data_IF_302459963342
#
_entry.id   IF_302459963342
#
_cell.length_a   1.000
_cell.length_b   1.000
_cell.length_c   1.000
_cell.angle_alpha   90.00
_cell.angle_beta   90.00
_cell.angle_gamma   90.00
#
_symmetry.space_group_name_H-M   'P 1'
#
loop_
_entity.id
_entity.type
_entity.pdbx_description
1 polymer ?
#
# COMPACT_ATOMS: atom_id res chain seq x y z
N UNK A 1 -15.12 -2.94 18.11
CA UNK A 1 -14.27 -4.38 17.88
C UNK A 1 -13.55 -4.99 18.47
N UNK A 2 -12.92 -4.01 19.31
CA UNK A 2 -12.42 -4.82 20.47
C UNK A 2 -10.68 -4.29 19.87
N UNK A 3 -10.17 -3.31 19.08
CA UNK A 3 -9.30 -2.97 18.89
C UNK A 3 -8.50 -1.60 20.15
N UNK A 4 -7.56 -1.74 20.29
CA UNK A 4 -7.04 -1.16 22.00
C UNK A 4 -6.62 0.70 21.48
N UNK A 5 -7.11 1.22 21.38
CA UNK A 5 -6.74 2.67 21.86
C UNK A 5 -5.79 3.25 22.01
N UNK A 6 -4.05 3.61 21.87
CA UNK A 6 -2.91 3.94 22.20
C UNK A 6 -3.27 5.66 22.20
N UNK A 7 -3.55 6.28 21.45
CA UNK A 7 -3.53 7.69 21.94
C UNK A 7 -4.05 7.70 20.56
N UNK A 8 -4.70 9.65 20.67
CA UNK A 8 -5.32 10.21 19.99
C UNK A 8 -7.13 9.89 20.12
N UNK A 9 -7.57 9.37 19.27
CA UNK A 9 -9.12 9.18 19.59
C UNK A 9 -10.40 9.83 18.35
N UNK A 10 -11.17 10.19 19.30
CA UNK A 10 -12.06 11.10 18.63
C UNK A 10 -12.32 12.43 19.46
N UNK A 11 -12.84 13.34 18.02
CA UNK A 11 -12.94 15.03 18.52
C UNK A 11 -11.45 15.67 17.54
N UNK A 12 -11.15 16.95 17.98
CA UNK A 12 -10.23 17.40 17.29
C UNK A 12 -9.19 17.64 18.10
N UNK A 13 -7.94 17.93 17.79
CA UNK A 13 -6.69 18.42 18.29
C UNK A 13 -7.20 19.29 19.34
N UNK A 14 -6.26 19.46 20.54
CA UNK A 14 -6.37 20.77 21.21
C UNK A 14 -6.00 21.82 20.58
N UNK A 15 -6.59 23.15 20.87
CA UNK A 15 -6.32 24.84 20.52
C UNK A 15 -7.25 24.72 18.76
N UNK A 16 -7.58 24.02 18.31
CA UNK A 16 -8.03 23.82 17.16
C UNK A 16 -9.69 23.63 16.85
N UNK A 17 -10.28 25.14 17.09
CA UNK A 17 -11.85 25.17 16.81
C UNK A 17 -12.40 25.04 16.09
N UNK A 18 -11.87 25.57 14.59
CA UNK A 18 -12.27 25.52 13.63
C UNK A 18 -11.48 24.31 12.43
N UNK A 19 -12.76 23.86 11.22
CA UNK A 19 -11.62 23.33 10.13
C UNK A 19 -12.25 21.88 10.45
N UNK A 20 -11.59 20.86 9.73
CA UNK A 20 -12.23 19.27 9.97
C UNK A 20 -10.92 18.61 9.73
N UNK A 21 -9.42 19.17 11.36
CA UNK A 21 -8.78 18.50 11.61
C UNK A 21 -9.34 17.05 12.75
N UNK A 22 -8.60 15.99 12.72
CA UNK A 22 -8.72 14.84 13.47
C UNK A 22 -7.20 14.29 13.88
N UNK A 23 -7.55 14.07 14.89
CA UNK A 23 -6.23 13.39 15.90
C UNK A 23 -5.45 12.34 15.28
N UNK A 24 -4.02 12.32 15.52
CA UNK A 24 -3.33 11.68 15.15
C UNK A 24 -3.69 10.37 15.67
N UNK A 25 -3.86 9.35 15.47
CA UNK A 25 -5.36 8.43 16.16
C UNK A 25 -4.11 6.58 16.12
N UNK A 26 -3.64 6.02 17.34
CA UNK A 26 -3.04 4.62 16.72
C UNK A 26 -4.09 3.38 17.23
N UNK A 27 -4.45 2.56 16.97
CA UNK A 27 -4.88 1.81 17.40
C UNK A 27 -4.09 0.63 17.62
N UNK A 28 -4.18 -0.65 18.40
CA UNK A 28 -3.45 -1.17 18.62
C UNK A 28 -4.03 -3.09 18.90
N UNK A 29 -3.66 -3.94 18.71
CA UNK A 29 -4.77 -5.31 18.54
C UNK A 29 -5.69 -5.66 17.77
N UNK A 30 -5.06 -4.72 16.42
CA UNK A 30 -6.12 -4.85 15.61
C UNK A 30 -5.69 -6.31 14.84
N UNK A 31 -7.05 -6.50 14.16
CA UNK A 31 -6.72 -8.34 13.19
C UNK A 31 -7.51 -7.19 12.23
N UNK A 32 -7.33 -8.59 10.82
CA UNK A 32 -7.82 -8.25 9.75
C UNK A 32 -9.74 -8.54 9.71
N UNK A 33 -10.46 -8.67 10.33
CA UNK A 33 -11.73 -9.08 10.65
C UNK A 33 -12.30 -7.90 11.07
N UNK A 34 -11.74 -6.81 11.80
CA UNK A 34 -11.73 -5.05 12.04
C UNK A 34 -12.18 -4.52 10.45
N UNK A 35 -13.12 -3.38 11.14
CA UNK A 35 -13.44 -2.49 9.94
C UNK A 35 -12.69 -1.57 9.70
N UNK A 36 -11.45 -1.44 10.34
CA UNK A 36 -10.55 -0.52 10.56
C UNK A 36 -9.41 -1.06 10.03
N UNK A 37 -9.04 -2.39 9.58
CA UNK A 37 -8.03 -2.90 8.94
C UNK A 37 -8.79 -3.38 7.68
N UNK A 38 -10.07 -3.08 7.04
CA UNK A 38 -10.51 -3.30 6.12
C UNK A 38 -10.70 -2.36 4.86
N UNK A 39 -11.17 -1.21 5.40
CA UNK A 39 -11.68 -0.09 5.18
C UNK A 39 -10.51 1.13 5.01
N UNK A 40 -10.83 1.87 3.80
CA UNK A 40 -9.53 3.25 3.93
C UNK A 40 -10.34 3.81 4.76
N UNK A 41 -9.81 4.44 5.65
CA UNK A 41 -9.74 5.41 6.57
C UNK A 41 -9.40 6.98 5.76
N UNK A 42 -8.72 6.80 4.97
CA UNK A 42 -8.02 8.25 4.05
C UNK A 42 -7.76 9.39 5.42
N UNK A 43 -7.05 8.99 6.42
CA UNK A 43 -6.84 9.89 7.59
C UNK A 43 -5.59 9.36 8.51
N UNK A 44 -5.29 10.49 9.06
CA UNK A 44 -4.10 9.84 10.45
C UNK A 44 -4.36 8.75 11.47
N UNK A 45 -4.70 7.77 10.42
CA UNK A 45 -5.07 6.99 11.70
C UNK A 45 -3.96 5.79 11.42
N UNK A 46 -3.48 4.77 12.52
CA UNK A 46 -3.06 3.63 12.28
C UNK A 46 -3.51 2.59 12.84
N UNK A 47 -3.18 1.36 12.39
CA UNK A 47 -3.30 0.16 13.05
C UNK A 47 -2.29 -1.06 13.43
N UNK A 48 -2.09 -1.14 14.14
CA UNK A 48 -0.87 -2.18 14.41
C UNK A 48 -1.28 -3.60 14.68
N UNK A 49 -1.19 -4.79 13.92
CA UNK A 49 -1.66 -5.47 14.16
C UNK A 49 -0.70 -7.00 14.11
N UNK A 50 -0.65 -7.14 15.09
CA UNK A 50 0.50 -8.56 15.74
C UNK A 50 0.07 -9.73 14.76
N UNK A 51 1.62 -10.21 14.64
CA UNK A 51 1.53 -11.50 13.78
C UNK A 51 2.70 -12.66 14.28
N UNK A 52 2.69 -13.83 14.45
CA UNK A 52 3.49 -14.74 15.19
C UNK A 52 4.80 -14.96 14.32
N UNK A 53 4.78 -14.83 12.90
CA UNK A 53 5.90 -15.45 12.19
C UNK A 53 5.73 -14.15 10.67
N UNK A 54 6.12 -14.42 9.85
CA UNK A 54 6.59 -13.89 8.52
C UNK A 54 5.92 -14.06 7.54
N UNK A 55 5.73 -15.49 7.25
CA UNK A 55 4.30 -16.06 6.83
C UNK A 55 3.36 -15.47 6.76
N UNK A 56 2.41 -15.39 7.95
CA UNK A 56 1.59 -14.82 8.74
C UNK A 56 1.41 -13.47 8.35
N UNK A 57 2.72 -12.81 8.71
CA UNK A 57 2.64 -11.11 8.58
C UNK A 57 2.88 -11.21 6.99
N UNK A 58 2.93 -11.47 5.88
CA UNK A 58 2.84 -11.50 4.58
C UNK A 58 1.28 -11.88 4.12
N UNK A 59 0.49 -12.82 4.58
CA UNK A 59 -0.83 -13.00 4.51
C UNK A 59 -1.81 -12.13 4.65
N UNK A 60 -1.53 -11.57 6.58
CA UNK A 60 -2.24 -10.42 7.01
C UNK A 60 -1.64 -9.00 6.50
N UNK A 61 -0.72 -8.66 5.24
CA UNK A 61 -0.62 -8.15 4.22
C UNK A 61 -1.16 -7.90 2.95
N UNK A 62 -1.65 -8.93 2.61
CA UNK A 62 -1.84 -9.67 1.28
C UNK A 62 -3.93 -9.38 1.45
N UNK A 63 -4.21 -9.58 2.96
CA UNK A 63 -5.55 -9.82 3.01
C UNK A 63 -6.42 -8.66 3.24
N UNK A 64 -6.06 -7.86 2.06
CA UNK A 64 -6.54 -6.74 1.74
C UNK A 64 -7.65 -6.30 0.36
N UNK A 65 -8.81 -5.49 0.03
CA UNK A 65 -9.15 -5.36 -0.85
C UNK A 65 -8.20 -4.25 -2.07
N UNK A 66 -7.15 -3.62 -1.13
CA UNK A 66 -6.31 -2.80 -1.49
C UNK A 66 -5.24 -3.00 -1.88
N UNK A 67 -3.75 -2.43 -2.74
CA UNK A 67 -2.42 -2.93 -3.44
C UNK A 67 -1.45 -1.64 -3.99
N UNK A 68 -1.79 -0.29 -3.42
CA UNK A 68 -1.23 0.82 -3.74
C UNK A 68 0.43 0.47 -3.57
N UNK A 69 0.79 0.58 -2.45
CA UNK A 69 1.82 0.48 -1.90
C UNK A 69 2.13 -0.40 -0.62
N UNK A 70 3.56 -0.55 -0.24
CA UNK A 70 3.55 -1.61 1.00
C UNK A 70 4.64 -1.21 1.15
N UNK A 71 5.30 -1.53 2.35
CA UNK A 71 6.72 -0.95 3.06
C UNK A 71 7.45 -2.44 3.64
N UNK A 72 8.43 -2.72 3.56
CA UNK A 72 9.02 -3.75 4.32
C UNK A 72 10.92 -3.26 4.74
N UNK A 73 10.89 -3.56 6.27
CA UNK A 73 12.00 -2.76 6.80
C UNK A 73 12.77 -3.99 7.36
N UNK A 74 14.04 -4.18 7.36
CA UNK A 74 15.06 -5.55 6.94
C UNK A 74 16.50 -4.59 7.03
N UNK A 75 17.67 -5.33 8.31
CA UNK A 75 18.78 -4.64 8.12
C UNK A 75 19.62 -5.90 6.78
N UNK A 76 18.74 -6.58 6.45
CA UNK A 76 19.28 -8.00 5.49
C UNK A 76 18.05 -7.59 4.36
N UNK A 77 18.99 -6.88 3.45
CA UNK A 77 18.49 -6.14 2.09
C UNK A 77 17.97 -7.22 1.19
N UNK A 78 18.50 -8.43 1.04
CA UNK A 78 18.09 -9.74 0.22
C UNK A 78 17.02 -10.22 0.55
N UNK A 79 16.74 -10.63 1.76
CA UNK A 79 15.69 -10.90 2.76
C UNK A 79 14.62 -10.04 2.77
N UNK A 80 14.51 -8.89 2.57
CA UNK A 80 13.90 -7.90 2.24
C UNK A 80 12.93 -7.84 0.60
N UNK A 81 14.19 -8.10 0.02
CA UNK A 81 13.36 -8.42 -1.44
C UNK A 81 13.18 -9.80 -1.65
N UNK A 82 13.13 -10.41 -0.76
CA UNK A 82 12.30 -11.92 -0.78
C UNK A 82 10.40 -11.25 -0.47
N UNK A 83 10.67 -10.83 1.09
CA UNK A 83 9.32 -10.89 1.38
C UNK A 83 8.73 -9.58 0.30
N UNK A 84 9.77 -8.85 0.41
CA UNK A 84 8.84 -7.55 -1.07
C UNK A 84 7.95 -8.18 -2.54
N UNK A 85 8.93 -9.36 -2.88
CA UNK A 85 7.96 -9.88 -3.93
C UNK A 85 6.63 -10.74 -3.64
N UNK A 86 6.59 -10.79 -2.30
CA UNK A 86 5.41 -11.61 -1.86
C UNK A 86 3.76 -10.83 -1.81
N UNK A 87 4.47 -9.73 -1.29
CA UNK A 87 3.51 -8.36 -1.13
C UNK A 87 3.20 -8.10 -2.44
N UNK A 88 1.65 -7.98 -2.47
CA UNK A 88 0.61 -7.96 -3.69
C UNK A 88 0.45 -6.66 -3.35
N UNK A 89 1.34 -5.57 -3.97
CA UNK A 89 0.67 -4.19 -4.21
C UNK A 89 1.56 -3.72 -5.31
N UNK A 90 1.36 -2.63 -6.21
CA UNK A 90 1.95 -1.75 -7.59
C UNK A 90 3.50 -1.30 -7.27
N UNK A 91 3.61 -1.05 -5.57
CA UNK A 91 4.92 -0.14 -4.79
C UNK A 91 5.15 -1.21 -3.76
N UNK A 92 6.38 -1.82 -3.84
CA UNK A 92 6.79 -1.93 -2.21
C UNK A 92 8.24 -1.07 -2.11
N UNK A 93 8.45 -0.19 -0.94
CA UNK A 93 9.50 0.34 -0.43
C UNK A 93 10.26 -0.21 0.63
N UNK A 94 11.54 -0.77 0.17
CA UNK A 94 12.78 -0.77 1.33
C UNK A 94 13.19 0.10 2.35
N UNK A 95 13.08 -0.27 3.07
CA UNK A 95 13.42 0.77 3.88
C UNK A 95 13.42 2.09 4.12
N UNK A 96 11.97 2.35 3.71
CA UNK A 96 11.44 4.05 3.35
C UNK A 96 12.24 4.60 2.40
N UNK A 97 12.57 3.63 0.97
CA UNK A 97 13.33 4.17 -0.19
C UNK A 97 12.15 4.96 -0.98
N UNK A 98 13.01 6.02 -1.07
CA UNK A 98 11.29 7.00 -2.12
C UNK A 98 11.22 6.81 -3.47
N UNK A 99 9.90 6.57 -4.12
CA UNK A 99 10.00 6.37 -5.36
C UNK A 99 10.54 7.34 -6.18
N UNK A 100 11.02 6.62 -7.52
CA UNK A 100 11.71 7.64 -8.41
C UNK A 100 10.72 7.81 -9.44
N UNK A 101 10.91 8.90 -10.53
CA UNK A 101 9.57 8.95 -11.68
C UNK A 101 9.67 8.30 -12.73
N UNK A 102 11.16 7.29 -12.78
CA UNK A 102 11.43 6.12 -13.16
C UNK A 102 10.87 4.68 -13.49
N UNK A 103 10.01 4.89 -11.99
CA UNK A 103 10.19 3.47 -11.79
C UNK A 103 8.39 3.59 -11.87
N UNK A 104 7.57 2.36 -12.34
CA UNK A 104 6.35 2.66 -12.44
C UNK A 104 5.35 2.64 -11.03
N UNK A 105 4.56 3.31 -11.45
CA UNK A 105 3.89 4.01 -10.24
C UNK A 105 1.83 3.00 -10.69
N UNK A 106 1.18 2.72 -9.61
CA UNK A 106 0.37 2.63 -9.73
C UNK A 106 -0.85 1.07 -8.97
N UNK A 107 -1.49 0.62 -8.83
CA UNK A 107 -2.02 -0.31 -7.84
C UNK A 107 -2.38 -1.52 -8.12
N UNK A 108 -2.69 -2.41 -7.44
CA UNK A 108 -3.29 -3.78 -7.84
C UNK A 108 -4.42 -4.20 -6.87
N UNK A 109 -5.56 -4.61 -7.35
CA UNK A 109 -6.59 -5.34 -6.93
C UNK A 109 -7.46 -3.88 -7.05
N UNK A 110 -8.27 -3.31 -5.94
CA UNK A 110 -9.48 -1.78 -5.72
C UNK A 110 -8.72 -0.99 -6.07
N UNK A 111 -7.17 -0.85 -5.62
CA UNK A 111 -5.84 0.59 -5.99
C UNK A 111 -5.93 0.86 -7.25
N UNK A 112 -6.66 -0.01 -8.14
CA UNK A 112 -6.39 0.48 -9.30
C UNK A 112 -5.62 -0.59 -10.58
N UNK A 113 -6.00 -0.37 -11.57
CA UNK A 113 -5.12 -0.58 -12.83
C UNK A 113 -4.37 0.16 -13.52
N UNK A 114 -3.82 -0.36 -14.60
CA UNK A 114 -2.82 0.84 -15.46
C UNK A 114 -1.53 0.83 -14.41
N UNK A 115 -0.50 1.58 -14.89
CA UNK A 115 0.55 2.53 -14.41
C UNK A 115 0.61 3.47 -15.03
N UNK A 116 1.44 4.68 -14.36
CA UNK A 116 1.77 5.75 -14.16
C UNK A 116 3.66 6.27 -14.23
N UNK A 117 4.02 6.96 -15.04
CA UNK A 117 5.68 7.31 -14.70
C UNK A 117 6.77 5.59 -15.27
N UNK A 118 7.59 6.24 -16.12
CA UNK A 118 8.87 4.97 -16.63
C UNK A 118 8.51 4.48 -17.86
N UNK A 119 8.88 3.79 -18.59
CA UNK A 119 8.63 2.98 -19.49
C UNK A 119 6.91 2.33 -19.76
N UNK A 120 6.42 1.90 -18.57
CA UNK A 120 5.53 1.29 -18.69
C UNK A 120 4.30 2.38 -18.27
N UNK A 121 4.17 3.51 -17.78
CA UNK A 121 3.18 4.50 -17.89
C UNK A 121 3.52 5.07 -18.87
N UNK A 122 3.96 5.27 -20.44
CA UNK A 122 4.89 5.89 -21.53
C UNK A 122 3.87 4.93 -22.46
N UNK A 123 3.81 3.40 -22.26
CA UNK A 123 3.21 2.49 -23.07
C UNK A 123 1.43 2.79 -23.09
N UNK A 124 1.08 3.25 -21.81
CA UNK A 124 -0.68 3.66 -21.64
C UNK A 124 -0.86 4.71 -22.75
N UNK A 125 -0.14 5.54 -23.36
CA UNK A 125 -1.11 6.67 -24.12
C UNK A 125 -0.56 6.14 -25.41
N UNK A 126 0.29 4.83 -26.05
CA UNK A 126 0.80 4.22 -27.55
C UNK A 126 -0.73 3.06 -27.73
N UNK A 127 -0.97 3.45 -28.89
CA UNK A 127 -1.90 2.62 -29.77
C UNK A 127 -0.83 1.56 -30.34
N UNK A 128 -1.40 0.09 -30.05
CA UNK A 128 -0.79 -1.21 -30.43
C UNK A 128 -1.42 -1.31 -31.89
N UNK A 129 -0.52 -1.13 -33.20
CA UNK A 129 -0.95 -1.63 -34.69
C UNK A 129 -0.38 -2.74 -34.80
N UNK A 130 -0.92 -4.43 -35.06
CA UNK A 130 -0.77 -5.14 -36.22
C UNK A 130 -0.70 -5.06 -38.03
N UNK A 131 0.61 -5.10 -38.66
CA UNK A 131 0.19 -5.35 -39.89
C UNK A 131 0.62 -6.62 -40.31
N UNK A 132 0.01 -7.22 -40.82
CA UNK A 132 -0.20 -8.93 -41.20
C UNK A 132 -0.21 -8.32 -43.00
N UNK A 133 0.67 -9.45 -43.40
CA UNK A 133 1.00 -9.58 -45.01
C UNK A 133 2.18 -9.30 -45.23
N UNK A 134 3.00 -8.22 -44.57
CA UNK A 134 3.92 -7.83 -45.19
C UNK A 134 5.07 -8.00 -44.82
N UNK A 135 5.11 -9.54 -45.64
CA UNK A 135 6.76 -10.41 -46.51
C UNK A 135 7.48 -11.05 -44.90
N UNK A 136 7.09 -12.01 -44.41
CA UNK A 136 8.48 -12.81 -44.10
C UNK A 136 8.79 -13.05 -45.65
N UNK A 137 10.86 -12.99 -45.79
CA UNK A 137 11.36 -13.26 -46.47
C UNK A 137 11.64 -14.87 -45.87
#
# INVERSE_FOLDING_TARGET
>A
EGAELVCGGPGKPDGLNQGFYVKPTVFANVNNDMTIAKEEIFGPVLCIIPYKDEDEAIEIANDTPYGLAGYVSSENIDHAVEVARKIRSGNVHINNAPSGLTSPFGGFKQSGNGREWGEFGFEEFLEIKSVLGAGAA
#
